data_IF_119215769371
#
_entry.id   IF_119215769371
#
_cell.length_a   1.000
_cell.length_b   1.000
_cell.length_c   1.000
_cell.angle_alpha   90.00
_cell.angle_beta   90.00
_cell.angle_gamma   90.00
#
_symmetry.space_group_name_H-M   'P 1'
#
loop_
_entity.id
_entity.type
_entity.pdbx_description
1 polymer ?
#
# COMPACT_ATOMS: atom_id res chain seq x y z
N UNK A 1 4.08 23.37 20.97
CA UNK A 1 3.52 22.72 21.37
C UNK A 1 4.84 21.61 21.66
N UNK A 2 4.44 21.04 23.22
CA UNK A 2 5.75 19.88 23.47
C UNK A 2 4.60 18.46 22.44
N UNK A 3 5.97 17.20 22.50
CA UNK A 3 5.45 16.35 21.69
C UNK A 3 5.09 15.60 22.41
N UNK A 4 4.97 15.53 23.79
CA UNK A 4 3.82 14.87 24.39
C UNK A 4 2.54 15.55 24.22
N UNK A 5 2.20 16.94 24.26
CA UNK A 5 0.79 17.80 23.54
C UNK A 5 0.35 17.29 22.50
N UNK A 6 1.16 17.01 21.26
CA UNK A 6 0.79 16.35 20.27
C UNK A 6 0.23 15.31 20.44
N UNK A 7 1.01 14.23 20.84
CA UNK A 7 0.64 12.40 21.00
C UNK A 7 -0.31 12.91 22.03
N UNK A 8 -0.80 13.52 22.45
CA UNK A 8 -2.01 13.41 23.08
C UNK A 8 -3.61 14.20 22.68
N UNK A 9 -2.96 15.01 21.77
CA UNK A 9 -4.37 15.83 21.22
C UNK A 9 -4.16 14.46 19.57
N UNK A 10 -3.24 13.53 19.35
CA UNK A 10 -3.09 13.02 18.45
C UNK A 10 -4.16 11.60 19.08
N UNK A 11 -3.96 10.97 20.32
CA UNK A 11 -4.78 10.11 20.85
C UNK A 11 -6.22 10.46 20.99
N UNK A 12 -6.53 11.88 21.21
CA UNK A 12 -7.79 11.79 21.62
C UNK A 12 -8.69 12.20 20.37
N UNK A 13 -7.93 12.85 19.28
CA UNK A 13 -8.41 12.49 17.75
C UNK A 13 -9.03 10.98 17.52
N UNK A 14 -8.23 9.97 17.52
CA UNK A 14 -8.45 8.62 17.59
C UNK A 14 -9.23 8.21 17.76
N UNK A 15 -9.19 8.66 19.66
CA UNK A 15 -10.48 7.90 20.78
C UNK A 15 -12.08 8.33 20.45
N UNK A 16 -12.06 8.82 19.45
CA UNK A 16 -13.41 9.28 19.34
C UNK A 16 -14.33 8.24 18.59
N UNK A 17 -15.28 7.42 19.04
CA UNK A 17 -16.05 6.42 18.47
C UNK A 17 -15.70 6.24 16.64
N UNK A 18 -16.42 7.54 16.04
CA UNK A 18 -16.25 7.83 14.49
C UNK A 18 -14.92 7.34 14.52
N UNK A 19 -14.01 8.03 14.58
CA UNK A 19 -12.86 7.86 14.42
C UNK A 19 -12.15 6.57 14.19
N UNK A 20 -12.73 5.63 14.94
CA UNK A 20 -12.56 4.12 15.08
C UNK A 20 -13.99 3.47 14.40
N UNK A 21 -14.73 3.80 13.99
CA UNK A 21 -15.73 3.05 12.93
C UNK A 21 -15.42 3.63 11.83
N UNK A 22 -14.68 4.78 11.27
CA UNK A 22 -14.23 4.86 9.99
C UNK A 22 -12.75 3.98 9.61
N UNK A 23 -12.19 4.13 10.39
CA UNK A 23 -11.08 3.15 10.25
C UNK A 23 -11.69 1.26 10.68
N UNK A 24 -12.46 1.31 10.88
CA UNK A 24 -12.70 -0.11 10.95
C UNK A 24 -13.46 -0.97 9.60
N UNK A 25 -14.39 -0.01 9.09
CA UNK A 25 -14.74 0.68 8.01
C UNK A 25 -13.80 0.23 6.57
N UNK A 26 -12.90 1.03 7.04
CA UNK A 26 -11.61 1.19 5.91
C UNK A 26 -10.76 -0.04 5.97
N UNK A 27 -10.24 -0.41 7.01
CA UNK A 27 -9.63 -2.22 7.19
C UNK A 27 -10.49 -2.99 6.41
N UNK A 28 -12.15 -3.07 7.08
CA UNK A 28 -12.81 -4.19 6.06
C UNK A 28 -12.92 -4.19 4.80
N UNK A 29 -13.15 -3.03 4.17
CA UNK A 29 -13.40 -2.56 2.82
C UNK A 29 -11.92 -2.66 2.42
N UNK A 30 -11.01 -2.99 2.66
CA UNK A 30 -9.48 -2.74 2.32
C UNK A 30 -9.34 -4.68 2.21
N UNK A 31 -9.47 -4.80 3.19
CA UNK A 31 -9.10 -6.39 3.05
C UNK A 31 -10.49 -7.23 2.15
N UNK A 32 -11.10 -6.72 2.19
CA UNK A 32 -11.87 -7.60 1.08
C UNK A 32 -11.77 -7.01 -0.35
N UNK A 33 -11.09 -5.37 -0.95
CA UNK A 33 -10.96 -5.76 -1.84
C UNK A 33 -9.40 -6.20 -2.56
N UNK A 34 -8.41 -6.14 -0.97
CA UNK A 34 -7.16 -6.98 -1.10
C UNK A 34 -7.52 -8.51 -1.65
N UNK A 35 -8.52 -9.15 -0.98
CA UNK A 35 -8.39 -10.21 -1.13
C UNK A 35 -8.98 -10.50 -2.54
N UNK A 36 -10.01 -9.12 -3.07
CA UNK A 36 -10.18 -9.81 -4.57
C UNK A 36 -8.68 -9.66 -5.32
N UNK A 37 -8.14 -11.27 -6.61
CA UNK A 37 -7.00 -10.72 -7.36
C UNK A 37 -7.13 -10.21 -8.39
N UNK A 38 -5.91 -9.52 -8.71
CA UNK A 38 -6.12 -7.94 -9.60
C UNK A 38 -6.17 -6.83 -8.94
N UNK A 39 -7.15 -6.87 -7.99
CA UNK A 39 -7.50 -4.94 -7.51
C UNK A 39 -5.76 -5.13 -6.23
N UNK A 40 -5.40 -4.13 -6.70
CA UNK A 40 -4.43 -3.73 -5.74
C UNK A 40 -4.95 -2.41 -4.70
N UNK A 41 -4.20 -2.61 -3.70
CA UNK A 41 -4.33 -2.19 -2.46
C UNK A 41 -4.34 -0.26 -2.69
N UNK A 42 -3.80 0.28 -3.90
CA UNK A 42 -3.33 1.71 -4.14
C UNK A 42 -5.13 2.14 -4.74
N UNK A 43 -5.25 0.86 -5.99
CA UNK A 43 -6.77 0.91 -6.53
C UNK A 43 -7.88 1.37 -5.51
N UNK A 44 -7.85 0.25 -4.52
CA UNK A 44 -9.01 0.58 -3.63
C UNK A 44 -8.88 1.72 -2.28
N UNK A 45 -7.66 2.45 -2.26
CA UNK A 45 -7.95 3.27 -1.79
C UNK A 45 -8.76 4.44 -3.17
N UNK A 46 -8.24 4.51 -4.12
CA UNK A 46 -8.49 5.35 -5.20
C UNK A 46 -10.17 5.22 -5.58
N UNK A 47 -10.69 3.52 -5.39
CA UNK A 47 -11.68 3.81 -5.55
C UNK A 47 -12.66 4.43 -3.84
N UNK A 48 -12.02 4.34 -3.20
CA UNK A 48 -12.59 4.79 -1.63
C UNK A 48 -12.60 6.46 -1.39
N UNK A 49 -11.71 7.14 -2.47
CA UNK A 49 -11.48 8.59 -2.25
C UNK A 49 -12.54 9.19 -2.14
N UNK A 50 -13.47 9.19 -3.29
CA UNK A 50 -14.90 9.33 -3.39
C UNK A 50 -15.71 9.97 -2.13
N UNK A 51 -15.44 8.55 -1.46
CA UNK A 51 -16.47 8.81 -0.18
C UNK A 51 -15.83 9.85 1.25
N UNK A 52 -14.90 10.28 0.87
CA UNK A 52 -14.48 10.47 1.97
C UNK A 52 -14.74 12.18 1.74
N UNK A 53 -14.87 12.56 0.48
CA UNK A 53 -14.77 14.30 0.56
C UNK A 53 -16.36 15.32 1.14
N UNK A 54 -17.06 13.96 1.76
CA UNK A 54 -18.14 14.68 2.52
C UNK A 54 -18.16 14.03 3.73
N UNK A 55 -16.78 13.86 4.18
CA UNK A 55 -16.68 13.65 5.44
C UNK A 55 -15.69 14.41 6.24
N UNK A 56 -15.76 14.61 7.52
CA UNK A 56 -14.41 15.74 8.28
C UNK A 56 -13.48 14.65 7.71
N UNK A 57 -12.19 15.86 7.79
CA UNK A 57 -10.79 15.60 6.75
C UNK A 57 -9.88 14.30 7.88
N UNK A 58 -10.53 14.38 8.97
CA UNK A 58 -9.76 13.36 9.99
C UNK A 58 -10.60 12.06 9.93
N UNK A 59 -11.91 11.56 9.88
CA UNK A 59 -12.35 10.30 9.31
C UNK A 59 -12.05 9.95 7.82
N UNK A 60 -12.37 10.39 7.06
CA UNK A 60 -11.99 10.47 5.68
C UNK A 60 -10.22 9.88 5.38
N UNK A 61 -8.81 10.75 6.26
CA UNK A 61 -7.72 9.95 6.46
C UNK A 61 -7.88 9.05 6.86
N UNK A 62 -8.24 8.39 8.04
CA UNK A 62 -8.83 7.35 8.73
C UNK A 62 -9.50 6.09 7.71
N UNK A 63 -10.36 6.57 6.89
CA UNK A 63 -10.90 5.66 6.10
C UNK A 63 -9.98 4.85 5.20
N UNK A 64 -9.12 5.99 4.50
CA UNK A 64 -8.13 5.47 3.17
C UNK A 64 -6.87 4.92 3.72
N UNK A 65 -6.42 5.46 5.16
CA UNK A 65 -5.42 4.53 6.10
C UNK A 65 -6.23 3.25 6.34
N UNK A 66 -7.47 3.19 6.67
CA UNK A 66 -7.87 1.68 6.71
C UNK A 66 -7.68 0.52 5.84
N UNK A 67 -8.58 0.95 4.55
CA UNK A 67 -8.23 0.76 3.28
C UNK A 67 -7.36 0.37 2.62
N UNK A 68 -5.94 0.93 2.85
CA UNK A 68 -4.68 1.02 2.12
C UNK A 68 -3.83 -0.20 3.29
N UNK A 69 -3.76 -0.11 4.37
CA UNK A 69 -3.46 -1.14 5.58
C UNK A 69 -4.01 -2.53 5.04
N UNK A 70 -5.89 -2.27 5.10
CA UNK A 70 -6.60 -3.73 4.78
C UNK A 70 -6.20 -4.17 3.42
N UNK A 71 -5.83 -3.65 2.16
CA UNK A 71 -5.62 -4.00 1.59
C UNK A 71 -4.22 -4.70 0.97
N UNK A 72 -3.42 -3.61 1.80
CA UNK A 72 -1.76 -4.79 1.51
C UNK A 72 -1.90 -6.07 2.11
N UNK A 73 -2.25 -5.75 3.24
CA UNK A 73 -2.54 -7.22 4.27
C UNK A 73 -3.78 -8.42 3.45
N UNK A 74 -4.65 -7.50 2.67
CA UNK A 74 -5.55 -8.59 2.13
C UNK A 74 -4.82 -9.21 0.79
N UNK A 75 -4.19 -8.58 -0.02
CA UNK A 75 -3.18 -8.90 -1.17
C UNK A 75 -2.70 -10.41 -0.87
N UNK A 76 -2.53 -10.81 0.89
CA UNK A 76 -1.97 -11.68 0.95
C UNK A 76 -2.69 -13.22 0.78
N UNK A 77 -3.47 -12.74 1.10
CA UNK A 77 -4.63 -13.82 1.23
C UNK A 77 -4.83 -14.35 0.28
N UNK A 78 -5.06 -14.20 -1.55
CA UNK A 78 -4.87 -14.63 -2.80
C UNK A 78 -3.15 -15.10 -3.23
N UNK A 79 -2.52 -14.07 -2.61
CA UNK A 79 -1.18 -15.24 -2.66
C UNK A 79 -0.77 -16.74 -2.05
N UNK A 80 -1.49 -16.51 -0.43
CA UNK A 80 -1.51 -17.80 0.01
C UNK A 80 -2.24 -19.01 -0.49
N UNK A 81 -3.54 -18.13 -0.78
CA UNK A 81 -4.59 -19.43 -0.69
C UNK A 81 -4.85 -20.26 -2.23
N UNK A 82 -4.24 -19.25 -3.17
CA UNK A 82 -4.75 -19.60 -4.91
C UNK A 82 -3.15 -19.36 -5.19
N UNK A 83 -2.47 -18.78 -5.34
CA UNK A 83 -0.90 -18.31 -5.41
C UNK A 83 -0.61 -17.32 -6.68
N UNK A 84 -1.59 -16.34 -6.30
CA UNK A 84 -2.25 -15.62 -7.39
C UNK A 84 -2.24 -14.18 -5.92
N UNK A 85 -0.54 -13.25 -5.87
CA UNK A 85 -0.64 -12.33 -5.54
C UNK A 85 -1.59 -11.02 -5.54
N UNK A 86 -2.14 -10.46 -4.49
CA UNK A 86 -2.59 -8.80 -4.99
C UNK A 86 -2.21 -7.93 -4.81
N UNK A 87 -0.84 -8.07 -4.41
CA UNK A 87 -0.14 -6.88 -4.64
C UNK A 87 1.77 -7.73 -4.76
N UNK A 88 2.75 -6.77 -5.26
CA UNK A 88 3.70 -6.92 -5.95
C UNK A 88 4.41 -7.45 -4.57
N UNK A 89 4.86 -7.20 -3.55
CA UNK A 89 5.03 -7.22 -2.38
C UNK A 89 4.53 -8.62 -1.72
N UNK A 90 3.41 -8.60 -1.39
CA UNK A 90 2.53 -10.21 -1.52
C UNK A 90 3.12 -11.59 -2.30
N UNK A 91 4.03 -11.25 -3.52
CA UNK A 91 4.26 -12.13 -4.07
C UNK A 91 5.70 -12.75 -3.22
N UNK A 92 6.19 -12.26 -2.29
CA UNK A 92 7.38 -12.73 -1.36
C UNK A 92 6.79 -13.59 -0.50
N UNK A 93 5.48 -12.75 0.36
CA UNK A 93 4.75 -14.29 1.21
C UNK A 93 4.02 -15.72 0.32
N UNK A 94 3.44 -15.63 -1.43
CA UNK A 94 3.62 -16.51 -2.05
C UNK A 94 4.29 -17.65 -2.21
N UNK A 95 5.73 -17.26 -1.92
CA UNK A 95 7.11 -18.46 -1.99
C UNK A 95 7.05 -19.29 -1.07
N UNK A 96 6.29 -18.94 0.46
CA UNK A 96 6.45 -19.86 1.15
C UNK A 96 4.78 -20.13 1.92
N UNK A 97 4.13 -19.33 1.54
CA UNK A 97 3.30 -18.89 1.73
C UNK A 97 1.94 -19.95 1.47
N UNK A 98 1.97 -19.99 -0.17
CA UNK A 98 1.34 -21.36 -1.09
C UNK A 98 1.75 -22.48 -0.65
N UNK A 99 2.97 -22.69 -0.31
CA UNK A 99 3.15 -24.06 -0.23
C UNK A 99 2.97 -24.78 1.04
N UNK A 100 2.34 -23.93 1.92
CA UNK A 100 1.97 -24.07 3.17
C UNK A 100 0.60 -24.28 3.08
N UNK A 101 -0.08 -23.86 2.09
CA UNK A 101 -1.46 -24.07 2.35
C UNK A 101 -1.60 -24.69 1.55
N UNK A 102 -0.79 -26.10 0.59
CA UNK A 102 -0.74 -27.04 0.01
C UNK A 102 -0.98 -28.10 0.81
N UNK A 103 0.00 -27.84 2.09
CA UNK A 103 0.08 -28.76 3.60
C UNK A 103 -0.96 -28.96 4.35
N UNK A 104 -2.21 -28.07 3.92
CA UNK A 104 -3.26 -27.69 4.57
C UNK A 104 -3.22 -27.05 5.42
N UNK A 105 -1.86 -26.23 5.76
CA UNK A 105 -1.48 -25.06 6.93
C UNK A 105 -2.13 -23.81 6.60
N UNK A 106 -3.15 -23.33 5.37
CA UNK A 106 -3.28 -22.22 5.25
C UNK A 106 -3.60 -21.37 6.01
N UNK A 107 -4.16 -21.64 7.46
CA UNK A 107 -4.99 -21.05 8.24
C UNK A 107 -3.86 -20.51 8.92
N UNK A 108 -2.11 -21.69 9.34
CA UNK A 108 -0.98 -20.91 9.76
C UNK A 108 -0.30 -19.86 9.18
N UNK A 109 -0.60 -19.57 8.09
CA UNK A 109 0.43 -19.30 7.11
C UNK A 109 -0.51 -17.73 7.20
N UNK A 110 -2.10 -17.24 6.99
CA UNK A 110 -2.67 -16.69 6.78
C UNK A 110 -2.06 -15.54 8.34
N UNK A 111 -2.33 -16.27 9.68
CA UNK A 111 -2.33 -15.95 10.50
C UNK A 111 -0.83 -15.57 10.74
N UNK A 112 -0.18 -16.17 10.40
CA UNK A 112 1.71 -15.81 10.50
C UNK A 112 1.90 -14.33 9.58
N UNK A 113 0.72 -13.98 8.37
CA UNK A 113 1.14 -12.94 7.36
C UNK A 113 0.33 -12.05 8.21
N UNK A 114 -0.87 -11.98 9.19
CA UNK A 114 -1.07 -11.21 9.44
C UNK A 114 -0.63 -10.40 10.68
N UNK A 115 0.11 -11.39 11.72
CA UNK A 115 0.93 -11.11 13.00
C UNK A 115 2.61 -10.16 12.61
N UNK A 116 2.59 -11.25 11.33
CA UNK A 116 4.00 -9.72 10.49
C UNK A 116 3.58 -8.76 9.94
N UNK A 117 2.56 -8.59 9.73
CA UNK A 117 1.82 -7.21 9.14
C UNK A 117 1.87 -6.56 10.36
N UNK A 118 0.90 -6.63 11.18
CA UNK A 118 0.39 -6.11 12.63
C UNK A 118 1.77 -5.32 13.12
N UNK A 119 2.96 -6.53 13.38
CA UNK A 119 4.24 -6.00 14.44
C UNK A 119 4.77 -5.10 12.85
N UNK A 120 4.87 -5.57 11.76
CA UNK A 120 6.18 -4.46 11.02
C UNK A 120 5.01 -3.04 10.50
N UNK A 121 4.05 -3.13 10.59
CA UNK A 121 2.84 -1.42 10.76
C UNK A 121 2.98 -0.79 12.29
N UNK A 122 3.35 -1.74 13.41
CA UNK A 122 3.60 -0.77 14.70
C UNK A 122 5.20 -0.54 14.58
N UNK A 123 5.96 -0.87 14.39
CA UNK A 123 6.96 -0.50 14.17
C UNK A 123 7.04 0.31 13.19
N UNK A 124 6.89 0.61 11.72
CA UNK A 124 6.76 1.23 10.70
C UNK A 124 6.14 2.85 11.10
N UNK A 125 5.00 2.49 11.91
CA UNK A 125 4.09 3.78 12.74
C UNK A 125 4.80 4.26 13.47
N UNK A 126 5.50 3.81 14.77
CA UNK A 126 6.18 4.31 15.56
C UNK A 126 7.63 5.11 14.97
N UNK A 127 7.86 4.52 13.77
CA UNK A 127 9.10 5.07 13.52
C UNK A 127 9.23 6.68 12.27
N UNK A 128 7.64 6.59 12.16
CA UNK A 128 7.21 7.54 11.50
C UNK A 128 6.49 8.68 12.65
N UNK A 129 6.40 8.35 13.50
CA UNK A 129 5.88 9.45 14.76
C UNK A 129 7.20 9.77 15.65
N UNK A 130 8.22 9.11 15.09
CA UNK A 130 9.35 9.95 15.66
C UNK A 130 10.05 10.88 15.23
N UNK A 131 10.22 10.06 14.10
CA UNK A 131 10.89 10.87 13.13
C UNK A 131 10.31 11.79 11.98
N UNK A 132 8.86 12.08 11.73
CA UNK A 132 8.30 13.03 11.16
C UNK A 132 8.47 14.06 11.32
N UNK A 133 8.70 14.61 12.17
CA UNK A 133 8.88 16.35 12.70
C UNK A 133 10.49 16.11 11.89
N UNK A 134 11.98 15.35 12.46
CA UNK A 134 12.82 15.42 11.69
C UNK A 134 12.88 15.18 9.93
N UNK A 135 11.92 14.46 9.34
CA UNK A 135 11.56 14.53 7.79
C UNK A 135 11.07 15.70 7.37
N UNK A 136 10.10 16.51 7.94
CA UNK A 136 9.43 17.20 7.37
C UNK A 136 10.50 18.71 7.86
N UNK A 137 11.29 18.74 8.67
CA UNK A 137 12.32 19.68 8.86
C UNK A 137 13.44 19.18 7.99
N UNK A 138 13.82 18.63 7.12
CA UNK A 138 14.64 18.20 6.18
C UNK A 138 14.01 18.73 5.03
N UNK A 139 12.45 18.38 5.07
CA UNK A 139 12.02 18.89 3.59
C UNK A 139 11.44 20.43 3.69
N UNK A 140 11.56 20.57 4.39
CA UNK A 140 11.10 22.39 4.63
C UNK A 140 12.65 22.82 4.60
N UNK A 141 13.84 22.11 4.35
CA UNK A 141 14.99 22.92 4.00
C UNK A 141 15.56 22.88 2.22
N UNK A 142 14.30 21.84 2.24
CA UNK A 142 14.62 22.04 0.16
C UNK A 142 13.86 23.20 -0.68
N UNK A 143 14.94 23.67 -1.83
CA UNK A 143 14.57 24.88 -2.53
C UNK A 143 14.20 24.36 -3.70
N UNK A 144 13.98 25.18 -4.91
CA UNK A 144 13.61 25.03 -6.16
C UNK A 144 14.46 23.54 -6.86
N UNK A 145 15.39 23.88 -6.76
CA UNK A 145 16.63 22.69 -6.95
C UNK A 145 16.49 21.24 -6.35
N UNK A 146 16.33 21.12 -5.09
CA UNK A 146 15.69 19.97 -4.28
C UNK A 146 14.29 19.58 -4.87
N UNK A 147 13.12 20.60 -4.74
CA UNK A 147 12.19 20.18 -5.14
C UNK A 147 12.08 19.69 -6.97
N UNK A 148 12.73 19.82 -7.84
CA UNK A 148 12.76 19.96 -9.23
C UNK A 148 13.87 18.36 -9.36
N UNK A 149 14.24 18.01 -8.49
CA UNK A 149 15.18 16.74 -8.47
C UNK A 149 14.09 16.03 -7.60
N UNK A 150 13.74 15.87 -6.54
CA UNK A 150 12.92 15.31 -6.14
C UNK A 150 11.24 14.86 -7.07
N UNK A 151 11.00 15.66 -7.84
CA UNK A 151 9.90 15.66 -9.10
C UNK A 151 10.39 14.83 -9.87
N UNK A 152 11.55 14.71 -10.29
CA UNK A 152 12.34 14.21 -11.43
C UNK A 152 12.58 13.01 -10.91
N UNK A 153 13.12 12.50 -9.83
CA UNK A 153 13.13 11.55 -9.27
C UNK A 153 11.99 10.74 -9.21
N UNK A 154 11.10 11.46 -8.78
CA UNK A 154 9.93 10.38 -8.31
C UNK A 154 9.10 10.37 -10.56
N UNK A 155 9.21 10.75 -11.29
CA UNK A 155 8.83 11.09 -12.27
C UNK A 155 9.64 9.38 -13.16
N UNK A 156 11.02 9.26 -12.70
CA UNK A 156 12.15 8.77 -12.69
C UNK A 156 11.44 7.41 -12.23
N UNK A 157 10.99 7.35 -11.40
CA UNK A 157 10.88 6.40 -9.95
C UNK A 157 9.55 5.77 -11.20
N UNK A 158 8.06 6.48 -11.49
CA UNK A 158 6.98 5.76 -12.05
C UNK A 158 7.37 5.44 -13.34
N UNK A 159 8.16 6.21 -14.43
CA UNK A 159 8.88 5.49 -15.48
C UNK A 159 9.47 4.16 -14.93
N UNK A 160 10.48 3.91 -14.18
CA UNK A 160 10.95 2.19 -13.60
C UNK A 160 10.15 1.34 -13.20
N UNK A 161 9.14 1.84 -12.70
CA UNK A 161 8.10 0.91 -12.36
C UNK A 161 6.82 0.45 -13.16
N UNK A 162 7.07 1.43 -14.56
CA UNK A 162 6.21 1.45 -15.32
C UNK A 162 6.11 -0.24 -15.94
N UNK A 163 6.28 -1.37 -15.25
CA UNK A 163 6.25 -3.09 -15.64
C UNK A 163 7.35 -3.08 -16.68
N UNK A 164 6.89 -3.75 -18.38
CA UNK A 164 7.60 -4.08 -19.34
C UNK A 164 7.97 -2.88 -20.58
N UNK A 165 7.49 -1.52 -20.00
CA UNK A 165 7.47 -0.55 -21.04
C UNK A 165 8.22 0.73 -20.18
N UNK A 166 9.05 1.17 -20.31
CA UNK A 166 9.37 2.21 -19.80
C UNK A 166 8.63 3.59 -20.42
N UNK A 167 8.39 3.04 -22.20
CA UNK A 167 8.01 4.33 -22.94
C UNK A 167 6.42 4.53 -22.11
N UNK A 168 6.09 3.44 -22.06
CA UNK A 168 4.57 3.62 -21.73
C UNK A 168 4.49 4.25 -20.84
N UNK A 169 5.29 3.91 -19.42
CA UNK A 169 5.29 4.96 -18.32
C UNK A 169 5.71 6.62 -18.24
N UNK A 170 6.60 6.68 -19.35
CA UNK A 170 7.13 7.91 -19.47
C UNK A 170 5.75 8.89 -20.72
N UNK A 171 4.87 8.19 -21.41
CA UNK A 171 3.62 8.70 -22.17
C UNK A 171 3.11 9.18 -20.71
N UNK A 172 2.21 8.09 -19.76
CA UNK A 172 1.26 8.64 -18.42
C UNK A 172 1.62 9.30 -17.52
N UNK A 173 3.20 9.28 -17.31
CA UNK A 173 3.59 10.47 -16.62
C UNK A 173 3.30 11.74 -17.08
N UNK A 174 3.78 11.99 -18.24
CA UNK A 174 3.80 13.20 -19.63
C UNK A 174 2.21 13.34 -19.65
N UNK A 175 0.87 12.61 -19.74
CA UNK A 175 0.00 12.75 -19.83
C UNK A 175 -0.44 13.49 -18.56
N UNK A 176 -0.23 12.81 -17.29
CA UNK A 176 -0.94 13.23 -16.05
C UNK A 176 -0.75 14.53 -15.92
N UNK A 177 0.95 14.67 -15.96
CA UNK A 177 1.13 16.09 -15.51
C UNK A 177 0.45 17.11 -16.65
N UNK A 178 0.04 16.83 -17.73
CA UNK A 178 -0.43 17.68 -18.75
C UNK A 178 -1.96 17.99 -18.16
N UNK A 179 -2.43 16.92 -17.58
CA UNK A 179 -3.79 17.26 -17.14
C UNK A 179 -3.92 18.31 -16.14
N UNK A 180 -2.79 17.50 -15.17
CA UNK A 180 -2.30 18.83 -14.35
C UNK A 180 -2.40 20.11 -14.19
N UNK A 181 -1.93 20.29 -15.34
CA UNK A 181 -1.45 21.99 -16.01
C UNK A 181 -2.71 22.65 -16.36
N UNK A 182 -4.19 22.08 -16.41
CA UNK A 182 -5.29 22.36 -16.93
C UNK A 182 -5.78 23.34 -15.45
N UNK A 183 -5.92 24.62 -16.00
CA UNK A 183 -6.48 25.37 -15.16
C UNK A 183 -5.97 26.66 -15.17
N UNK A 184 -5.95 27.43 -14.01
CA UNK A 184 -5.49 28.74 -13.82
C UNK A 184 -3.68 28.23 -13.52
N UNK A 185 -2.95 29.17 -13.69
CA UNK A 185 -1.61 29.18 -12.99
C UNK A 185 -1.53 30.02 -11.64
N UNK A 186 -0.80 29.03 -10.37
CA UNK A 186 -0.69 29.68 -9.28
C UNK A 186 0.44 30.15 -9.06
N UNK A 187 0.97 30.97 -10.36
CA UNK A 187 2.34 31.55 -10.02
C UNK A 187 1.75 33.35 -10.23
N UNK A 188 1.39 32.76 -12.27
CA UNK A 188 0.74 34.47 -12.57
C UNK A 188 -0.60 34.31 -12.83
N UNK A 189 -1.01 33.60 -12.56
CA UNK A 189 -2.72 33.76 -12.76
C UNK A 189 -3.27 33.97 -14.40
N UNK A 190 -2.41 33.14 -15.03
CA UNK A 190 -2.75 32.85 -16.54
C UNK A 190 -3.55 31.81 -16.72
N UNK A 191 -5.00 31.87 -17.58
CA UNK A 191 -5.68 30.47 -17.91
C UNK A 191 -4.47 29.39 -18.76
N UNK A 192 -4.88 28.37 -18.51
CA UNK A 192 -3.52 26.94 -19.01
C UNK A 192 -4.99 26.37 -19.49
N UNK A 193 -5.11 25.99 -20.55
CA UNK A 193 -6.19 24.45 -21.62
C UNK A 193 -7.45 24.98 -20.65
N UNK A 194 -7.81 26.09 -20.26
CA UNK A 194 -9.11 26.37 -20.05
C UNK A 194 -10.39 26.61 -20.84
N UNK A 195 -9.73 26.43 -22.40
CA UNK A 195 -10.34 27.14 -23.16
C UNK A 195 -11.30 27.57 -23.65
N UNK A 196 -11.77 28.86 -22.37
CA UNK A 196 -12.80 30.14 -22.51
C UNK A 196 -13.89 29.43 -21.62
N UNK A 197 -13.67 28.29 -20.79
CA UNK A 197 -15.37 27.45 -20.00
C UNK A 197 -14.66 27.84 -18.40
N UNK A 198 -15.14 28.79 -17.55
CA UNK A 198 -14.88 28.94 -16.61
C UNK A 198 -15.08 27.62 -15.37
N UNK A 199 -15.67 26.90 -16.11
CA UNK A 199 -16.01 25.38 -15.22
C UNK A 199 -13.69 25.26 -15.21
N UNK A 200 -13.42 24.78 -16.04
CA UNK A 200 -12.57 24.40 -16.18
C UNK A 200 -11.07 25.56 -15.57
N UNK A 201 -11.49 26.74 -15.41
CA UNK A 201 -10.54 27.61 -14.55
C UNK A 201 -10.18 26.61 -13.50
N UNK A 202 -11.06 26.48 -12.45
CA UNK A 202 -10.63 25.64 -11.52
C UNK A 202 -10.06 24.24 -11.38
N UNK A 203 -9.93 23.63 -12.97
CA UNK A 203 -8.73 22.39 -13.46
C UNK A 203 -9.66 21.45 -13.41
N UNK A 204 -9.10 20.10 -13.35
CA UNK A 204 -10.26 19.27 -13.49
C UNK A 204 -10.27 18.54 -12.38
N UNK A 205 -11.67 18.02 -11.96
CA UNK A 205 -12.25 17.43 -11.01
C UNK A 205 -11.46 16.50 -10.65
N UNK A 206 -10.39 16.20 -9.82
CA UNK A 206 -9.44 15.19 -9.57
C UNK A 206 -10.33 13.93 -9.25
N UNK A 207 -11.58 13.71 -8.43
CA UNK A 207 -12.38 13.05 -8.33
C UNK A 207 -12.57 11.92 -9.89
N UNK A 208 -12.89 12.81 -10.67
CA UNK A 208 -13.54 12.49 -11.76
C UNK A 208 -12.62 11.49 -12.71
N UNK A 209 -11.11 12.45 -12.79
CA UNK A 209 -10.22 12.28 -13.20
C UNK A 209 -9.71 11.06 -12.55
N UNK A 210 -9.74 10.52 -11.48
CA UNK A 210 -9.63 8.99 -10.66
C UNK A 210 -10.64 7.77 -11.18
N UNK A 211 -11.74 8.51 -11.22
CA UNK A 211 -12.63 7.33 -11.27
C UNK A 211 -12.91 7.07 -12.44
N UNK A 212 -12.43 7.90 -13.78
CA UNK A 212 -11.75 7.54 -15.23
C UNK A 212 -11.03 6.87 -14.83
N UNK A 213 -10.12 7.07 -13.85
CA UNK A 213 -8.46 6.65 -14.73
C UNK A 213 -8.51 5.12 -14.46
N UNK A 214 -9.08 5.19 -12.82
CA UNK A 214 -8.74 3.63 -11.89
C UNK A 214 -10.17 2.68 -11.88
N UNK A 215 -11.24 3.17 -11.70
CA UNK A 215 -12.77 2.47 -11.63
C UNK A 215 -13.18 1.63 -12.81
N UNK A 216 -13.37 3.07 -14.31
CA UNK A 216 -13.23 2.45 -15.12
C UNK A 216 -12.85 1.39 -16.01
N UNK A 217 -11.34 1.45 -16.47
CA UNK A 217 -11.43 0.51 -16.96
C UNK A 217 -11.35 -0.66 -16.26
N UNK A 218 -11.03 -1.29 -14.79
CA UNK A 218 -11.42 -2.61 -13.90
C UNK A 218 -13.10 -2.99 -14.58
N UNK A 219 -14.02 -1.85 -14.22
CA UNK A 219 -15.46 -2.55 -14.58
C UNK A 219 -15.67 -2.87 -15.98
N UNK A 220 -15.18 -2.34 -16.80
CA UNK A 220 -14.79 -2.45 -18.26
C UNK A 220 -13.87 -3.74 -18.39
N UNK A 221 -12.86 -4.56 -17.51
CA UNK A 221 -12.10 -5.75 -18.06
C UNK A 221 -13.00 -6.82 -17.14
N UNK A 222 -13.88 -6.46 -15.73
CA UNK A 222 -14.49 -7.51 -15.10
C UNK A 222 -15.59 -7.54 -16.12
N UNK A 223 -16.35 -7.02 -16.88
CA UNK A 223 -17.93 -7.00 -17.99
C UNK A 223 -16.99 -8.10 -18.87
N UNK A 224 -15.78 -7.73 -19.58
CA UNK A 224 -15.65 -8.18 -20.97
C UNK A 224 -14.39 -9.75 -20.77
N UNK A 225 -14.02 -9.64 -19.48
CA UNK A 225 -13.07 -11.18 -19.27
C UNK A 225 -13.77 -11.74 -17.42
N UNK A 226 -14.63 -12.06 -17.65
CA UNK A 226 -14.76 -13.08 -16.61
C UNK A 226 -14.28 -13.82 -16.46
N UNK A 227 -12.92 -13.81 -15.34
CA UNK A 227 -12.42 -15.30 -15.40
C UNK A 227 -12.67 -16.08 -15.12
N UNK A 228 -12.83 -17.03 -15.85
CA UNK A 228 -13.14 -18.35 -15.15
C UNK A 228 -12.10 -19.22 -14.64
N UNK A 229 -11.10 -18.90 -13.75
CA UNK A 229 -10.47 -19.61 -13.45
C UNK A 229 -11.23 -19.98 -11.73
N UNK A 230 -11.75 -21.43 -11.84
CA UNK A 230 -11.97 -22.08 -10.47
C UNK A 230 -10.74 -22.63 -10.08
N UNK A 231 -9.96 -21.47 -9.57
CA UNK A 231 -8.95 -21.53 -8.44
C UNK A 231 -9.95 -22.52 -6.77
N UNK A 232 -9.77 -23.65 -7.07
CA UNK A 232 -10.44 -23.97 -5.60
C UNK A 232 -9.95 -23.60 -4.07
N UNK A 233 -10.46 -22.93 -3.43
CA UNK A 233 -9.83 -22.09 -2.64
C UNK A 233 -9.47 -22.89 -1.49
N UNK A 234 -8.29 -23.20 -1.00
CA UNK A 234 -7.19 -24.41 -0.23
C UNK A 234 -8.08 -24.06 0.93
N UNK A 235 -8.88 -25.30 1.79
CA UNK A 235 -9.56 -25.55 2.80
C UNK A 235 -8.19 -24.64 4.08
N UNK A 236 -8.25 -23.88 5.15
CA UNK A 236 -8.08 -23.03 5.57
C UNK A 236 -7.42 -24.38 6.73
N UNK A 237 -7.55 -25.26 6.64
CA UNK A 237 -7.20 -26.67 7.90
C UNK A 237 -7.71 -26.24 9.24
N UNK A 238 -7.07 -26.32 10.08
CA UNK A 238 -7.38 -26.38 11.73
C UNK A 238 -6.98 -25.98 12.18
N UNK A 239 -5.28 -25.38 11.78
CA UNK A 239 -4.55 -25.04 12.99
C UNK A 239 -4.17 -23.15 12.05
N UNK A 240 -4.55 -22.50 13.38
CA UNK A 240 -4.09 -20.70 13.36
C UNK A 240 -2.36 -20.81 13.43
N UNK A 241 -1.84 -19.81 13.19
CA UNK A 241 -0.68 -19.63 13.74
C UNK A 241 -0.70 -19.26 15.52
N UNK A 242 0.26 -19.98 15.93
CA UNK A 242 0.01 -19.75 17.37
C UNK A 242 1.18 -18.45 17.67
N UNK A 243 1.06 -17.91 18.97
CA UNK A 243 1.91 -17.22 19.37
C UNK A 243 3.49 -17.84 19.74
N UNK A 244 3.94 -18.95 19.60
CA UNK A 244 5.11 -19.95 20.21
C UNK A 244 5.75 -19.14 18.32
N UNK A 245 4.94 -19.94 17.22
CA UNK A 245 4.79 -19.21 15.52
C UNK A 245 5.71 -17.96 15.86
N UNK A 246 5.17 -17.05 16.25
CA UNK A 246 5.75 -15.83 16.07
C UNK A 246 6.88 -15.32 16.95
N UNK A 247 6.69 -16.01 17.85
CA UNK A 247 8.08 -15.77 18.66
C UNK A 247 9.20 -16.39 18.09
N UNK A 248 9.01 -17.45 17.65
CA UNK A 248 9.99 -18.15 16.75
C UNK A 248 10.33 -17.01 15.41
N UNK A 249 9.74 -16.56 14.77
CA UNK A 249 9.96 -15.67 13.76
C UNK A 249 10.39 -14.14 14.34
N UNK A 250 10.04 -13.77 15.12
CA UNK A 250 10.54 -12.15 15.71
C UNK A 250 11.61 -11.50 15.31
N UNK A 251 12.41 -12.21 15.08
CA UNK A 251 13.58 -11.87 14.79
C UNK A 251 13.84 -11.26 13.81
N UNK A 252 13.32 -12.08 12.57
CA UNK A 252 12.74 -12.12 11.44
C UNK A 252 11.89 -10.75 11.03
N UNK A 253 10.97 -10.72 11.59
CA UNK A 253 9.92 -9.96 11.51
C UNK A 253 10.61 -8.50 11.88
N UNK A 254 11.01 -8.54 13.11
CA UNK A 254 11.95 -6.96 13.31
C UNK A 254 12.67 -6.67 12.49
N UNK A 255 13.62 -7.13 12.17
CA UNK A 255 14.82 -7.00 11.05
C UNK A 255 13.82 -6.65 9.35
N UNK A 256 13.19 -7.13 9.12
CA UNK A 256 12.37 -7.00 7.84
C UNK A 256 11.68 -5.62 8.05
N UNK A 257 11.24 -5.61 9.12
CA UNK A 257 10.22 -4.14 9.85
C UNK A 257 11.83 -3.31 9.25
N UNK A 258 12.66 -2.88 9.78
CA UNK A 258 13.86 -2.10 9.47
C UNK A 258 13.93 -1.64 8.70
N UNK A 259 14.30 -2.93 7.69
CA UNK A 259 14.83 -2.94 6.41
C UNK A 259 13.19 -2.33 5.41
N UNK A 260 11.81 -2.59 6.00
CA UNK A 260 10.79 -1.99 5.94
C UNK A 260 10.67 -0.77 5.54
N UNK A 261 11.04 -0.07 6.66
CA UNK A 261 10.97 1.82 6.89
C UNK A 261 12.02 2.45 6.24
N UNK A 262 13.84 1.41 6.13
CA UNK A 262 14.53 2.01 5.77
C UNK A 262 14.34 2.60 4.04
N UNK A 263 13.97 0.93 3.45
CA UNK A 263 13.97 1.48 1.73
C UNK A 263 12.27 2.05 1.51
N UNK A 264 11.47 1.99 2.57
CA UNK A 264 10.20 2.61 2.55
C UNK A 264 9.84 4.02 2.51
N UNK A 265 11.33 4.76 3.13
CA UNK A 265 11.57 6.28 3.39
C UNK A 265 12.51 6.72 1.79
N UNK A 266 12.84 5.65 0.92
CA UNK A 266 13.26 6.49 -0.25
C UNK A 266 12.09 6.47 -0.93
N UNK A 267 12.13 7.44 -1.38
CA UNK A 267 10.75 7.77 -2.88
C UNK A 267 10.94 6.45 -3.85
N UNK A 268 9.90 5.98 -3.82
CA UNK A 268 9.79 5.00 -5.18
C UNK A 268 10.45 3.97 -5.28
N UNK A 269 11.10 3.57 -4.03
CA UNK A 269 11.37 1.76 -3.81
C UNK A 269 10.26 1.22 -3.79
N UNK A 270 9.56 1.49 -3.15
CA UNK A 270 8.20 0.94 -2.59
C UNK A 270 8.71 -0.70 -1.81
N UNK A 271 7.04 -1.11 -1.87
CA UNK A 271 7.11 -1.87 -0.96
C UNK A 271 7.87 -3.23 -1.42
N UNK A 272 7.51 -3.32 -2.73
CA UNK A 272 8.10 -5.13 -3.05
C UNK A 272 9.64 -5.35 -2.89
N UNK A 273 10.08 -4.11 -2.95
CA UNK A 273 11.81 -4.55 -3.04
C UNK A 273 12.29 -4.90 -1.85
N UNK A 274 11.66 -4.21 -0.90
CA UNK A 274 11.64 -4.32 0.69
C UNK A 274 11.15 -5.60 1.61
N UNK A 275 9.77 -6.35 0.59
CA UNK A 275 9.27 -7.66 0.78
C UNK A 275 10.72 -8.85 0.62
N UNK A 276 11.09 -8.35 -1.08
CA UNK A 276 12.12 -9.71 -1.01
C UNK A 276 13.70 -9.44 -0.39
N UNK A 277 13.70 -8.47 -0.30
CA UNK A 277 15.33 -8.27 0.66
C UNK A 277 15.05 -8.29 1.69
N UNK A 278 13.80 -8.29 2.38
CA UNK A 278 13.66 -9.01 3.49
C UNK A 278 13.23 -10.13 3.53
N UNK A 279 12.90 -11.16 2.47
CA UNK A 279 12.62 -12.38 2.88
C UNK A 279 14.24 -12.92 2.47
N UNK A 280 15.16 -12.27 1.57
CA UNK A 280 16.61 -12.71 1.26
C UNK A 280 17.34 -13.02 2.43
N UNK A 281 17.05 -12.14 3.18
CA UNK A 281 18.00 -11.43 5.16
C UNK A 281 17.17 -12.71 5.73
N UNK A 282 15.92 -12.94 5.67
CA UNK A 282 15.16 -14.17 6.21
C UNK A 282 15.98 -15.09 6.44
N UNK A 283 16.15 -15.95 5.08
CA UNK A 283 16.54 -17.07 4.27
C UNK A 283 17.92 -17.12 4.97
N UNK A 284 18.77 -15.60 4.63
CA UNK A 284 20.39 -15.76 4.66
C UNK A 284 20.56 -16.52 6.09
N UNK A 285 19.28 -15.65 7.13
CA UNK A 285 20.05 -16.04 8.48
C UNK A 285 19.32 -16.87 9.66
N UNK A 286 18.48 -18.05 9.00
CA UNK A 286 17.50 -18.65 9.60
C UNK A 286 18.19 -20.08 9.69
N UNK A 287 18.53 -20.67 10.82
CA UNK A 287 18.52 -21.92 11.14
C UNK A 287 18.03 -23.24 9.92
N UNK A 288 16.84 -22.53 9.40
CA UNK A 288 16.27 -23.56 8.45
C UNK A 288 16.02 -22.80 6.81
N UNK A 289 17.04 -22.34 6.69
CA UNK A 289 17.21 -22.03 5.11
C UNK A 289 17.22 -22.39 4.30
N UNK A 290 17.13 -23.78 4.23
CA UNK A 290 17.11 -25.02 3.16
C UNK A 290 15.30 -25.00 2.77
N UNK A 291 14.62 -24.80 3.80
CA UNK A 291 12.89 -24.74 3.77
C UNK A 291 12.54 -23.91 2.89
N UNK A 292 13.29 -22.29 2.96
CA UNK A 292 12.72 -21.23 2.40
C UNK A 292 12.20 -21.38 0.80
N UNK A 293 10.82 -20.89 0.68
CA UNK A 293 10.34 -21.64 -0.60
C UNK A 293 9.62 -22.88 -0.99
N UNK A 294 9.53 -23.65 0.27
CA UNK A 294 8.67 -24.59 0.22
C UNK A 294 8.05 -24.98 1.97
N UNK A 295 7.45 -23.79 2.07
CA UNK A 295 6.70 -23.40 3.34
C UNK A 295 7.62 -23.09 4.42
N UNK A 296 8.32 -22.97 4.76
CA UNK A 296 8.77 -22.30 5.74
C UNK A 296 7.70 -21.25 6.61
N UNK A 297 7.84 -21.06 7.46
CA UNK A 297 6.78 -19.67 8.18
C UNK A 297 7.60 -18.72 8.37
N UNK A 298 8.82 -18.70 8.67
CA UNK A 298 9.56 -17.10 8.91
C UNK A 298 9.81 -16.84 7.30
N UNK A 299 9.66 -17.61 6.14
CA UNK A 299 9.41 -16.41 5.14
C UNK A 299 8.47 -15.91 4.73
N UNK A 300 7.05 -15.75 5.50
CA UNK A 300 5.68 -15.54 5.54
C UNK A 300 5.75 -13.95 6.22
#
# INVERSE_FOLDING_TARGET
MSFLDSAAAGFALVAHWESVFYLAMGVLVGVIAGAVPGVSATMAVALALPFTFALEPIYGILLLLGVYKGGIFGGSIPAILIKTPGTPASSATTLDGYPMAERGEAGRALGMALYASCIADLISNLSLILLAGWLASFALSFGPPEFFTLILFSLTIIAGVSGESLVKGLIAAASGLLLATVGLDLVYGTDRFSFGDPNLMGGLNFIAVLIGLFALPEIIDFVFRPKEEHHQARQLGGRWATLADVRRCLRSIIRGSFIGVFLGAIPGIGGAPAAFLSYAEAQRNSPNRDNFGKGEIEGV
#
